data_IF_302881178376
#
_entry.id   IF_302881178376
#
_cell.length_a   1.000
_cell.length_b   1.000
_cell.length_c   1.000
_cell.angle_alpha   90.00
_cell.angle_beta   90.00
_cell.angle_gamma   90.00
#
_symmetry.space_group_name_H-M   'P 1'
#
loop_
_entity.id
_entity.type
_entity.pdbx_description
1 polymer ?
#
# COMPACT_ATOMS: atom_id res chain seq x y z
N UNK A 1 -2.43 -17.79 20.04
CA UNK A 1 -3.38 -17.46 19.01
C UNK A 1 -4.28 -18.53 17.91
N UNK A 2 -2.53 -18.89 17.25
CA UNK A 2 -3.32 -20.08 16.10
C UNK A 2 -4.09 -21.16 16.98
N UNK A 3 -3.24 -21.99 17.76
CA UNK A 3 -3.88 -22.65 18.47
C UNK A 3 -5.27 -23.04 18.95
N UNK A 4 -5.72 -21.95 19.79
CA UNK A 4 -6.55 -21.66 20.34
C UNK A 4 -7.70 -21.35 19.68
N UNK A 5 -7.07 -19.87 18.59
CA UNK A 5 -8.51 -19.39 17.75
C UNK A 5 -8.90 -19.97 16.12
N UNK A 6 -7.51 -19.97 15.73
CA UNK A 6 -7.28 -20.50 14.06
C UNK A 6 -7.68 -22.04 13.79
N UNK A 7 -7.35 -23.04 15.02
CA UNK A 7 -7.30 -24.70 14.34
C UNK A 7 -8.68 -25.25 14.65
N UNK A 8 -9.62 -24.65 15.99
CA UNK A 8 -10.69 -24.52 15.67
C UNK A 8 -11.78 -24.87 15.11
N UNK A 9 -10.97 -23.48 14.30
CA UNK A 9 -12.62 -23.24 13.34
C UNK A 9 -12.57 -23.87 11.98
N UNK A 10 -10.84 -24.10 11.87
CA UNK A 10 -10.64 -25.01 10.62
C UNK A 10 -11.75 -26.11 9.86
N UNK A 11 -12.20 -26.86 10.88
CA UNK A 11 -13.23 -27.59 10.38
C UNK A 11 -14.43 -27.28 9.42
N UNK A 12 -14.65 -25.66 9.73
CA UNK A 12 -15.63 -24.80 8.95
C UNK A 12 -15.29 -24.93 7.17
N UNK A 13 -15.97 -24.74 6.61
CA UNK A 13 -15.25 -24.24 4.50
C UNK A 13 -15.41 -22.65 5.07
N UNK A 14 -14.26 -22.02 4.41
CA UNK A 14 -14.49 -20.60 4.39
C UNK A 14 -14.08 -20.51 2.92
N UNK A 15 -14.35 -18.95 2.56
CA UNK A 15 -13.97 -18.29 0.96
C UNK A 15 -12.92 -17.48 1.11
N UNK A 16 -12.33 -17.28 2.39
CA UNK A 16 -11.23 -16.66 2.29
C UNK A 16 -10.97 -16.29 3.93
N UNK A 17 -9.76 -14.70 3.97
CA UNK A 17 -9.66 -14.71 5.12
C UNK A 17 -9.40 -13.22 5.16
N UNK A 18 -9.73 -12.60 5.73
CA UNK A 18 -9.40 -10.80 6.53
C UNK A 18 -8.57 -10.86 7.46
N UNK A 19 -7.51 -10.50 6.96
CA UNK A 19 -6.26 -9.89 8.54
C UNK A 19 -5.94 -8.51 8.54
N UNK A 20 -5.83 -8.01 9.80
CA UNK A 20 -6.09 -6.64 10.58
C UNK A 20 -5.14 -6.87 11.47
N UNK A 21 -3.82 -6.87 11.22
CA UNK A 21 -2.55 -7.08 12.35
C UNK A 21 -1.26 -5.91 11.61
N UNK A 22 -0.75 -5.22 12.28
CA UNK A 22 0.73 -4.83 12.05
C UNK A 22 1.14 -4.20 12.98
N UNK A 23 0.68 -3.50 13.93
CA UNK A 23 1.04 -2.23 15.04
C UNK A 23 2.16 -2.55 15.74
N UNK A 24 1.88 -3.74 15.89
CA UNK A 24 3.75 -4.39 17.01
C UNK A 24 4.42 -4.22 16.13
N UNK A 25 4.41 -5.01 14.87
CA UNK A 25 5.35 -4.97 13.80
C UNK A 25 6.32 -3.75 13.61
N UNK A 26 5.52 -3.04 13.45
CA UNK A 26 6.16 -1.14 12.69
C UNK A 26 6.35 -0.93 14.61
N UNK A 27 6.75 -1.03 15.59
CA UNK A 27 7.70 -0.35 16.41
C UNK A 27 9.39 -0.13 16.11
N UNK A 28 9.75 -0.83 15.48
CA UNK A 28 11.07 -0.79 15.17
C UNK A 28 11.16 -1.26 13.97
N UNK A 29 12.56 -1.01 12.72
CA UNK A 29 12.70 -1.40 11.86
C UNK A 29 13.32 -3.02 11.64
N UNK A 30 14.16 -3.26 13.02
CA UNK A 30 14.28 -4.56 13.12
C UNK A 30 12.88 -5.53 12.97
N UNK A 31 11.83 -5.56 13.66
CA UNK A 31 10.72 -5.91 13.42
C UNK A 31 9.82 -5.97 12.53
N UNK A 32 9.61 -4.96 11.51
CA UNK A 32 9.35 -4.67 9.94
C UNK A 32 9.92 -5.87 9.76
N UNK A 33 11.63 -5.65 9.56
CA UNK A 33 11.79 -7.10 8.69
C UNK A 33 11.62 -8.22 9.14
N UNK A 34 11.16 -8.65 9.81
CA UNK A 34 10.63 -9.91 10.61
C UNK A 34 9.43 -10.54 10.58
N UNK A 35 8.33 -9.05 9.73
CA UNK A 35 7.23 -9.07 9.05
C UNK A 35 7.84 -10.19 7.53
N UNK A 36 8.28 -9.44 6.81
CA UNK A 36 8.74 -10.11 5.03
C UNK A 36 8.84 -11.89 5.69
N UNK A 37 9.32 -12.02 7.07
CA UNK A 37 9.57 -13.55 6.78
C UNK A 37 7.98 -13.97 7.53
N UNK A 38 7.49 -13.55 8.48
CA UNK A 38 6.62 -13.91 9.17
C UNK A 38 5.07 -13.83 8.34
N UNK A 39 4.78 -13.00 7.71
CA UNK A 39 3.51 -12.60 6.64
C UNK A 39 3.76 -13.74 5.73
N UNK A 40 4.19 -14.56 4.73
CA UNK A 40 4.47 -15.09 3.72
C UNK A 40 4.17 -16.71 4.70
N UNK A 41 4.84 -16.87 6.11
CA UNK A 41 4.57 -17.71 6.57
C UNK A 41 2.93 -17.93 7.35
N UNK A 42 2.31 -16.94 7.51
CA UNK A 42 1.22 -16.84 8.17
C UNK A 42 0.16 -17.12 6.58
N UNK A 43 0.25 -16.92 5.47
CA UNK A 43 -0.45 -17.11 4.00
C UNK A 43 0.02 -18.66 3.99
N UNK A 44 1.03 -19.28 3.90
CA UNK A 44 1.12 -20.49 3.81
C UNK A 44 0.37 -21.73 4.82
N UNK A 45 0.23 -20.89 6.21
CA UNK A 45 0.22 -21.68 7.21
C UNK A 45 -1.90 -21.79 7.37
N UNK A 46 -2.17 -20.73 6.74
CA UNK A 46 -3.36 -20.95 7.08
C UNK A 46 -3.83 -21.73 5.42
N UNK A 47 -3.64 -21.32 4.39
CA UNK A 47 -3.30 -22.43 3.17
C UNK A 47 -3.41 -23.71 3.25
N UNK A 48 -2.66 -24.34 4.24
CA UNK A 48 -2.37 -25.49 4.15
C UNK A 48 -2.97 -25.91 5.61
N UNK A 49 -3.50 -25.58 6.59
CA UNK A 49 -4.57 -25.94 7.65
C UNK A 49 -5.90 -26.06 6.88
N UNK A 50 -6.47 -25.57 5.60
CA UNK A 50 -7.37 -25.67 4.94
C UNK A 50 -7.90 -26.20 3.75
N UNK A 51 -5.92 -26.81 3.30
CA UNK A 51 -5.80 -27.51 2.28
C UNK A 51 -6.10 -26.94 1.38
N UNK A 52 -6.19 -25.15 1.22
CA UNK A 52 -6.29 -24.55 -0.29
C UNK A 52 -4.94 -23.84 -0.42
N UNK A 53 -4.35 -24.03 -1.71
CA UNK A 53 -3.44 -23.76 -2.02
C UNK A 53 -3.38 -22.30 -2.30
N UNK A 54 -4.59 -22.00 -3.06
CA UNK A 54 -4.82 -20.44 -3.69
C UNK A 54 -6.04 -19.44 -2.57
N UNK A 55 -6.06 -20.31 -1.68
CA UNK A 55 -7.22 -19.52 -0.50
C UNK A 55 -7.09 -17.85 -0.41
N UNK A 56 -8.09 -17.04 -0.83
CA UNK A 56 -7.93 -15.81 -0.60
C UNK A 56 -7.29 -15.20 0.33
N UNK A 57 -6.54 -14.03 0.62
CA UNK A 57 -6.27 -13.62 1.82
C UNK A 57 -6.08 -12.03 1.96
N UNK A 58 -7.14 -11.27 2.63
CA UNK A 58 -7.37 -10.03 2.16
C UNK A 58 -6.68 -9.05 3.28
N UNK A 59 -5.96 -8.30 3.32
CA UNK A 59 -5.52 -7.72 4.37
C UNK A 59 -5.14 -6.06 4.26
N UNK A 60 -4.95 -5.73 5.84
CA UNK A 60 -5.59 -4.03 5.82
C UNK A 60 -4.16 -3.47 6.33
N UNK A 61 -3.27 -2.65 4.93
CA UNK A 61 -2.12 -1.65 5.29
C UNK A 61 -2.56 -1.33 6.41
N UNK A 62 -1.62 -0.53 7.69
CA UNK A 62 -1.25 0.23 8.44
C UNK A 62 -2.22 1.41 8.09
N UNK A 63 -2.90 2.04 8.92
CA UNK A 63 -3.36 3.40 8.58
C UNK A 63 -2.13 4.20 9.34
N UNK A 64 -2.91 6.06 9.02
CA UNK A 64 -1.83 6.83 9.34
C UNK A 64 -1.84 6.68 10.94
N UNK A 65 -0.61 6.85 11.36
CA UNK A 65 -0.42 7.25 12.62
C UNK A 65 1.57 8.01 13.26
N UNK A 66 1.61 8.30 14.31
CA UNK A 66 2.90 9.50 14.10
C UNK A 66 3.63 8.41 15.13
N UNK A 67 4.00 7.55 14.24
CA UNK A 67 5.57 6.23 14.43
C UNK A 67 6.44 6.44 13.57
N UNK A 68 8.00 5.73 13.90
CA UNK A 68 8.82 6.40 12.94
C UNK A 68 8.95 5.05 11.97
N UNK A 69 8.79 3.87 12.21
CA UNK A 69 8.96 2.95 11.59
C UNK A 69 7.74 2.57 10.44
N UNK A 70 6.59 3.74 10.58
CA UNK A 70 5.50 3.22 10.38
C UNK A 70 5.42 3.26 8.59
N UNK A 71 6.24 4.02 8.20
CA UNK A 71 6.16 4.36 6.53
C UNK A 71 6.78 3.14 6.32
N UNK A 72 8.50 2.81 6.64
CA UNK A 72 8.49 1.52 6.05
C UNK A 72 7.68 0.05 6.15
N UNK A 73 7.10 0.10 6.90
CA UNK A 73 6.13 -1.34 7.76
C UNK A 73 4.88 -0.97 6.20
N UNK A 74 4.37 0.20 5.65
CA UNK A 74 3.75 0.24 5.14
C UNK A 74 3.82 -0.33 3.89
N UNK A 75 5.06 0.16 3.28
CA UNK A 75 5.92 -0.57 2.01
C UNK A 75 6.21 -1.67 1.76
N UNK A 76 6.34 -2.46 3.15
CA UNK A 76 6.56 -3.99 3.32
C UNK A 76 5.42 -4.01 2.85
N UNK A 77 4.34 -4.03 3.40
CA UNK A 77 2.43 -4.41 3.11
C UNK A 77 2.72 -4.82 1.50
N UNK A 78 2.65 -3.35 1.28
CA UNK A 78 2.54 -3.23 -0.48
C UNK A 78 3.13 -4.47 -1.18
N UNK A 79 4.79 -4.38 -1.39
CA UNK A 79 6.14 -5.01 -1.72
C UNK A 79 4.82 -6.68 -1.29
N UNK A 80 4.72 -6.98 -0.50
CA UNK A 80 4.36 -8.40 0.10
C UNK A 80 2.86 -8.76 -0.27
N UNK A 81 1.90 -8.22 -0.90
CA UNK A 81 0.74 -8.13 -1.12
C UNK A 81 1.27 -8.39 -2.92
N UNK A 82 2.36 -7.58 -3.32
CA UNK A 82 2.62 -7.89 -4.73
C UNK A 82 3.64 -8.94 -5.26
N UNK A 83 4.07 -10.05 -3.95
CA UNK A 83 4.55 -11.35 -4.13
C UNK A 83 3.90 -12.61 -4.20
N UNK A 84 3.18 -12.15 -3.39
CA UNK A 84 1.97 -13.23 -2.81
C UNK A 84 0.61 -13.74 -3.41
N UNK A 85 0.60 -14.50 -4.43
CA UNK A 85 -0.53 -14.74 -5.40
C UNK A 85 -2.21 -14.68 -4.24
N UNK A 86 -3.03 -14.45 -4.79
CA UNK A 86 -4.09 -14.37 -4.29
C UNK A 86 -4.39 -13.60 -2.56
N UNK A 87 -3.51 -12.82 -2.87
CA UNK A 87 -3.34 -11.81 -1.37
C UNK A 87 -3.25 -10.40 -1.62
N UNK A 88 -4.39 -9.71 -1.33
CA UNK A 88 -4.94 -8.28 -1.67
C UNK A 88 -4.95 -7.33 -0.49
N UNK A 89 -4.29 -5.99 -0.78
CA UNK A 89 -4.08 -5.35 0.48
C UNK A 89 -5.47 -4.14 0.28
N UNK A 90 -5.97 -3.97 1.32
CA UNK A 90 -7.15 -2.55 1.31
C UNK A 90 -6.24 -1.73 2.19
N UNK A 91 -5.39 -0.24 0.73
CA UNK A 91 -4.87 0.76 1.35
C UNK A 91 -5.80 1.75 2.36
N UNK A 92 -5.09 2.02 3.64
CA UNK A 92 -6.58 3.06 4.24
C UNK A 92 -5.01 4.34 4.47
N UNK A 93 -4.31 4.83 3.97
CA UNK A 93 -3.45 5.98 4.73
C UNK A 93 -3.85 6.86 4.83
N UNK A 94 -4.98 7.35 4.19
CA UNK A 94 -6.51 8.21 4.76
C UNK A 94 -7.26 8.07 5.81
N UNK A 95 -6.73 7.08 6.76
CA UNK A 95 -7.91 6.77 7.93
C UNK A 95 -6.55 7.19 8.80
N UNK A 96 -6.95 6.77 10.04
CA UNK A 96 -6.01 6.77 11.59
C UNK A 96 -6.39 8.00 12.26
N UNK A 97 -5.27 7.59 13.31
CA UNK A 97 -5.41 8.61 14.34
C UNK A 97 -3.85 9.37 14.87
N UNK A 98 -3.14 10.25 14.91
CA UNK A 98 -2.14 10.47 15.14
C UNK A 98 -1.27 9.96 16.09
N UNK A 99 -2.69 10.00 16.93
CA UNK A 99 -2.35 9.52 18.81
C UNK A 99 -2.79 8.49 19.10
N UNK A 100 -3.52 7.56 18.12
CA UNK A 100 -4.08 6.12 18.80
C UNK A 100 -4.37 5.14 17.99
N UNK A 101 -3.95 4.40 18.41
CA UNK A 101 -3.60 2.84 17.47
C UNK A 101 -4.80 2.39 17.37
N UNK A 102 -5.99 2.46 17.76
CA UNK A 102 -7.33 2.02 18.25
C UNK A 102 -8.30 2.77 17.42
N UNK A 103 -8.27 4.01 16.21
CA UNK A 103 -9.13 4.63 15.60
C UNK A 103 -10.69 4.74 15.05
N UNK A 104 -11.25 5.08 15.76
CA UNK A 104 -12.63 5.00 16.39
C UNK A 104 -13.88 4.51 14.67
N UNK A 105 -12.78 4.86 13.30
CA UNK A 105 -13.30 5.02 12.57
C UNK A 105 -12.87 4.10 11.76
N UNK A 106 -13.42 2.77 11.66
CA UNK A 106 -13.08 1.37 11.23
C UNK A 106 -14.10 1.07 9.69
N UNK A 107 -15.38 2.16 9.48
CA UNK A 107 -16.18 1.75 8.85
C UNK A 107 -15.15 1.51 7.18
N UNK A 108 -14.54 2.76 6.76
CA UNK A 108 -14.14 2.35 5.64
C UNK A 108 -13.38 1.45 5.20
N UNK A 109 -12.34 1.01 6.57
CA UNK A 109 -11.67 0.06 6.01
C UNK A 109 -12.76 -1.44 5.89
N UNK A 110 -13.77 -1.33 6.88
CA UNK A 110 -14.37 -2.61 6.45
C UNK A 110 -15.22 -2.70 5.15
N UNK A 111 -15.45 -1.55 4.58
CA UNK A 111 -15.90 -1.26 3.43
C UNK A 111 -14.66 -1.57 2.20
N UNK A 112 -13.42 -1.16 1.95
CA UNK A 112 -12.61 -1.62 1.19
C UNK A 112 -12.59 -3.06 1.55
N UNK A 113 -12.38 -3.93 2.50
CA UNK A 113 -11.86 -5.15 2.62
C UNK A 113 -13.52 -5.75 1.78
N UNK A 114 -14.40 -5.12 2.09
CA UNK A 114 -15.55 -6.16 1.43
C UNK A 114 -15.44 -5.84 -0.17
N UNK A 115 -15.46 -4.97 -1.04
CA UNK A 115 -15.03 -4.57 -1.94
C UNK A 115 -13.95 -5.67 -2.62
N UNK A 116 -13.04 -5.49 -2.22
CA UNK A 116 -12.30 -6.72 -2.37
C UNK A 116 -12.93 -8.20 -2.26
N UNK A 117 -13.31 -8.52 -1.27
CA UNK A 117 -13.57 -9.82 -1.28
C UNK A 117 -15.05 -9.96 -2.50
N UNK A 118 -15.90 -8.82 -2.59
CA UNK A 118 -16.75 -9.16 -3.55
C UNK A 118 -16.54 -8.80 -5.37
N UNK A 119 -15.28 -8.53 -5.01
CA UNK A 119 -15.05 -8.63 -6.66
C UNK A 119 -13.66 -9.71 -7.02
N UNK A 120 -12.67 -10.04 -6.07
CA UNK A 120 -11.45 -11.14 -6.34
C UNK A 120 -12.15 -12.78 -5.66
N UNK A 121 -13.23 -12.80 -4.80
CA UNK A 121 -13.16 -13.81 -4.14
C UNK A 121 -14.57 -14.23 -4.22
N UNK A 122 -15.50 -13.26 -4.53
CA UNK A 122 -17.32 -14.29 -5.14
C UNK A 122 -17.40 -13.59 -6.70
N UNK A 123 -16.40 -12.67 -7.29
CA UNK A 123 -16.50 -12.06 -8.32
C UNK A 123 -17.44 -11.77 -8.65
N UNK A 124 -18.63 -10.99 -8.09
CA UNK A 124 -19.66 -10.73 -8.05
C UNK A 124 -20.25 -9.25 -9.31
N UNK A 125 -20.98 -10.18 -10.14
CA UNK A 125 -21.16 -8.81 -11.29
C UNK A 125 -21.41 -7.26 -10.99
N UNK A 126 -20.45 -6.45 -11.72
CA UNK A 126 -20.36 -5.16 -11.50
C UNK A 126 -18.81 -4.66 -10.48
N UNK A 127 -18.90 -5.93 -9.61
CA UNK A 127 -17.63 -5.58 -8.66
C UNK A 127 -16.39 -5.69 -9.16
N UNK A 128 -15.76 -4.05 -9.49
CA UNK A 128 -14.34 -3.96 -9.85
C UNK A 128 -13.31 -4.13 -8.73
N UNK A 129 -12.40 -4.95 -8.58
CA UNK A 129 -10.98 -4.71 -7.77
C UNK A 129 -10.07 -3.41 -7.92
N UNK A 130 -10.65 -3.00 -6.56
CA UNK A 130 -9.88 -1.51 -6.29
C UNK A 130 -9.46 -1.53 -4.62
N UNK A 131 -8.20 -1.11 -5.22
CA UNK A 131 -7.37 -0.55 -4.01
C UNK A 131 -6.83 0.34 -4.03
N UNK A 132 -7.03 1.39 -4.92
CA UNK A 132 -6.10 2.49 -5.30
C UNK A 132 -5.14 2.53 -6.10
N UNK A 133 -4.88 3.65 -6.06
CA UNK A 133 -3.87 3.57 -7.12
C UNK A 133 -2.52 2.75 -6.40
N UNK A 134 -1.62 1.95 -7.11
CA UNK A 134 -0.69 0.90 -6.89
C UNK A 134 0.72 1.33 -7.31
N UNK A 135 2.00 1.32 -7.09
CA UNK A 135 3.11 1.92 -8.02
C UNK A 135 3.16 0.38 -9.28
N UNK A 136 3.42 1.01 -10.24
CA UNK A 136 3.75 -0.24 -11.41
C UNK A 136 5.29 0.00 -11.68
N UNK A 137 5.77 1.25 -12.01
CA UNK A 137 7.55 1.51 -12.10
C UNK A 137 7.35 2.91 -11.87
N UNK A 138 9.07 2.84 -11.41
CA UNK A 138 9.32 4.69 -11.19
C UNK A 138 10.64 4.38 -12.13
N UNK A 139 10.88 5.20 -13.46
CA UNK A 139 12.22 4.85 -13.74
C UNK A 139 12.43 6.64 -14.37
N UNK A 140 13.97 6.82 -13.77
CA UNK A 140 14.93 8.02 -14.51
C UNK A 140 14.80 8.68 -15.97
N UNK A 141 14.05 9.71 -16.05
CA UNK A 141 14.15 10.21 -17.58
C UNK A 141 15.01 11.28 -17.49
N UNK A 142 16.20 11.61 -17.56
CA UNK A 142 17.18 12.77 -17.26
C UNK A 142 17.24 13.06 -15.84
N UNK A 143 16.73 14.78 -15.43
CA UNK A 143 16.61 15.10 -13.98
C UNK A 143 15.14 14.41 -13.17
N UNK A 144 14.24 13.58 -14.44
CA UNK A 144 13.11 13.91 -13.74
C UNK A 144 12.56 12.04 -13.34
N UNK A 145 11.88 12.06 -12.88
CA UNK A 145 10.96 10.20 -12.37
C UNK A 145 10.18 10.16 -13.05
N UNK A 146 9.61 9.22 -13.88
CA UNK A 146 8.51 8.64 -14.44
C UNK A 146 7.52 7.86 -13.58
N UNK A 147 7.05 7.72 -12.94
CA UNK A 147 5.59 7.22 -12.30
C UNK A 147 4.49 6.63 -13.24
N UNK A 148 5.00 5.47 -13.30
CA UNK A 148 3.29 4.45 -13.60
C UNK A 148 2.23 3.84 -12.36
N UNK A 149 1.51 3.96 -12.55
CA UNK A 149 0.61 3.62 -11.38
C UNK A 149 -0.15 2.12 -12.05
N UNK A 150 -0.28 1.33 -11.34
CA UNK A 150 -1.86 0.50 -11.64
C UNK A 150 -3.02 0.68 -11.31
N UNK A 151 -4.49 0.40 -11.43
CA UNK A 151 -5.52 0.13 -10.83
C UNK A 151 -5.40 2.06 -10.69
N UNK A 152 -5.69 2.72 -11.60
CA UNK A 152 -6.30 3.85 -11.52
C UNK A 152 -7.84 4.22 -12.22
N UNK A 153 -8.64 3.35 -12.59
CA UNK A 153 -9.60 3.67 -13.30
C UNK A 153 -9.44 4.43 -14.54
N UNK A 154 -10.50 5.58 -14.64
CA UNK A 154 -10.09 6.66 -15.62
C UNK A 154 -8.84 7.27 -15.67
N UNK A 155 -8.35 7.06 -14.40
CA UNK A 155 -6.99 8.04 -14.00
C UNK A 155 -6.63 8.27 -12.75
N UNK A 156 -5.40 9.35 -12.76
CA UNK A 156 -5.11 9.82 -11.39
C UNK A 156 -6.16 11.24 -11.76
N UNK A 157 -6.12 11.68 -10.38
CA UNK A 157 -6.62 12.68 -10.06
C UNK A 157 -6.44 12.92 -8.48
N UNK A 158 -6.67 14.11 -8.21
CA UNK A 158 -6.65 14.65 -6.53
C UNK A 158 -7.56 15.07 -6.27
N UNK A 159 -8.17 14.71 -4.97
CA UNK A 159 -9.33 14.51 -4.25
C UNK A 159 -9.96 16.18 -4.23
N UNK A 160 -8.85 16.84 -3.93
CA UNK A 160 -9.12 18.24 -3.35
C UNK A 160 -9.05 18.97 -4.56
N UNK A 161 -8.13 18.65 -6.07
CA UNK A 161 -8.25 19.47 -7.06
C UNK A 161 -6.64 20.04 -6.67
N UNK A 162 -5.78 20.44 -5.88
CA UNK A 162 -4.33 21.09 -5.52
C UNK A 162 -3.83 19.83 -6.14
N UNK A 163 -2.47 20.46 -6.79
CA UNK A 163 -1.52 19.98 -6.57
C UNK A 163 -1.06 18.67 -5.94
N UNK A 164 -0.17 17.34 -6.62
CA UNK A 164 -0.07 16.40 -5.78
C UNK A 164 1.20 16.22 -4.75
N UNK A 165 0.68 15.93 -3.87
CA UNK A 165 1.23 15.81 -2.56
C UNK A 165 2.57 15.15 -2.10
N UNK A 166 3.52 15.05 -1.13
CA UNK A 166 4.07 14.26 -0.38
C UNK A 166 5.00 13.07 -1.15
N UNK A 167 5.87 13.70 -2.34
CA UNK A 167 6.65 13.42 -3.42
C UNK A 167 8.31 13.69 -2.72
N UNK A 168 9.20 12.99 -2.42
CA UNK A 168 10.35 13.30 -2.59
C UNK A 168 11.57 12.24 -3.52
N UNK A 169 12.66 13.04 -3.94
CA UNK A 169 13.37 11.95 -4.37
C UNK A 169 14.85 12.18 -4.05
N UNK A 170 15.43 11.22 -4.15
CA UNK A 170 16.52 11.06 -3.12
C UNK A 170 18.28 11.13 -4.52
N UNK A 171 18.89 12.15 -4.28
CA UNK A 171 20.02 12.05 -5.44
C UNK A 171 20.88 10.81 -4.65
N UNK A 172 22.39 11.31 -5.59
CA UNK A 172 23.40 10.19 -5.13
C UNK A 172 23.97 10.25 -3.79
N UNK A 173 23.81 11.63 -2.96
CA UNK A 173 23.98 11.78 -2.06
C UNK A 173 23.37 10.79 -0.93
N UNK A 174 22.31 10.38 -1.19
CA UNK A 174 21.49 9.60 -0.44
C UNK A 174 20.63 10.70 0.37
N UNK A 175 20.42 11.39 0.28
CA UNK A 175 19.62 12.74 0.92
C UNK A 175 18.29 12.76 0.03
N UNK A 176 16.64 12.64 0.65
CA UNK A 176 15.42 12.53 0.18
C UNK A 176 15.46 14.87 -0.02
N UNK A 177 15.16 14.99 -0.93
CA UNK A 177 14.51 16.59 -1.06
C UNK A 177 12.74 16.13 -1.41
N UNK A 178 12.14 17.27 -0.93
CA UNK A 178 10.57 17.47 -1.22
C UNK A 178 10.80 17.48 -2.86
N UNK A 179 9.33 16.83 -3.70
CA UNK A 179 9.65 16.95 -5.36
C UNK A 179 8.13 17.74 -5.66
N UNK A 180 8.09 17.90 -6.79
CA UNK A 180 7.13 18.53 -7.78
C UNK A 180 6.38 17.53 -8.49
N UNK A 181 5.57 16.93 -8.52
CA UNK A 181 4.78 15.57 -9.29
C UNK A 181 3.45 16.07 -10.21
N UNK A 182 3.42 16.01 -11.21
CA UNK A 182 2.83 16.28 -12.04
C UNK A 182 1.86 15.68 -13.31
N UNK A 183 0.87 15.08 -13.34
CA UNK A 183 -0.07 13.73 -13.74
C UNK A 183 0.37 14.42 -15.73
N UNK A 184 0.69 13.49 -16.07
CA UNK A 184 1.02 14.17 -17.74
C UNK A 184 0.41 12.70 -18.48
N UNK A 185 -0.38 11.58 -18.09
CA UNK A 185 -1.20 11.15 -18.42
C UNK A 185 -2.46 10.30 -17.53
N UNK A 186 -2.88 9.23 -18.02
CA UNK A 186 -4.13 8.60 -17.44
C UNK A 186 -3.40 7.64 -16.21
N UNK A 187 -2.35 7.57 -15.99
CA UNK A 187 -1.79 6.39 -15.20
C UNK A 187 0.04 7.47 -15.07
N UNK A 188 0.28 8.28 -15.04
CA UNK A 188 1.65 8.79 -15.12
C UNK A 188 1.64 9.87 -14.25
N UNK A 189 2.32 9.69 -13.79
CA UNK A 189 2.80 11.41 -13.06
C UNK A 189 4.25 11.35 -13.68
N UNK A 190 4.97 13.03 -13.82
CA UNK A 190 6.39 13.19 -13.72
C UNK A 190 6.79 14.16 -13.00
N UNK A 191 7.46 13.71 -11.88
CA UNK A 191 8.30 14.04 -10.44
C UNK A 191 9.51 14.65 -10.85
N UNK A 192 9.61 16.06 -10.39
CA UNK A 192 10.83 16.76 -10.48
C UNK A 192 11.57 16.78 -8.82
N UNK A 193 12.57 17.03 -8.95
CA UNK A 193 13.84 17.79 -7.56
C UNK A 193 14.35 18.54 -8.47
N UNK A 194 14.41 20.17 -7.63
CA UNK A 194 15.52 21.27 -8.34
C UNK A 194 16.66 21.07 -7.53
N UNK A 195 16.69 20.23 -6.25
CA UNK A 195 18.07 19.74 -5.40
C UNK A 195 18.36 18.93 -6.45
N UNK A 196 17.98 18.08 -6.65
CA UNK A 196 18.29 16.42 -7.21
C UNK A 196 18.23 16.28 -8.91
N UNK A 197 19.34 16.47 -9.31
CA UNK A 197 19.64 16.32 -11.00
C UNK A 197 20.23 14.80 -11.17
N UNK A 198 20.46 13.79 -10.70
CA UNK A 198 20.68 12.86 -10.36
C UNK A 198 19.57 11.71 -9.81
N UNK A 199 18.59 11.44 -9.78
CA UNK A 199 17.79 10.81 -9.14
C UNK A 199 18.36 9.38 -8.97
N UNK A 200 18.58 9.09 -7.88
CA UNK A 200 18.71 7.75 -7.23
C UNK A 200 17.31 6.74 -6.71
N UNK A 201 16.58 7.61 -6.03
CA UNK A 201 15.40 6.93 -5.18
C UNK A 201 14.35 7.98 -5.44
N UNK A 202 12.93 7.24 -5.23
CA UNK A 202 11.74 8.44 -5.05
C UNK A 202 10.89 7.75 -4.01
N UNK A 203 10.13 7.88 -3.16
CA UNK A 203 9.10 7.87 -2.17
C UNK A 203 8.34 9.02 -2.38
N UNK A 204 6.89 8.08 -2.75
CA UNK A 204 5.34 8.79 -2.33
C UNK A 204 5.01 8.57 -0.35
N UNK A 205 4.45 9.75 -0.28
CA UNK A 205 3.97 9.46 1.06
C UNK A 205 4.38 8.84 2.49
N UNK A 206 6.04 8.86 1.99
CA UNK A 206 6.72 8.57 3.49
C UNK A 206 6.62 8.98 4.54
N UNK A 207 5.42 9.25 4.69
CA UNK A 207 5.33 9.79 6.05
C UNK A 207 4.18 8.79 7.17
N UNK A 208 4.55 9.22 8.36
CA UNK A 208 3.75 8.07 9.01
C UNK A 208 2.33 8.51 9.32
N UNK A 209 2.25 9.57 9.83
CA UNK A 209 0.67 10.93 9.56
C UNK A 209 0.69 11.60 8.37
N UNK A 210 0.24 11.61 7.51
CA UNK A 210 0.04 13.03 6.43
C UNK A 210 -0.62 13.98 6.86
N UNK A 211 0.07 15.15 7.16
CA UNK A 211 -0.44 16.45 7.47
C UNK A 211 0.24 17.63 6.32
N UNK A 212 -0.59 18.14 5.50
CA UNK A 212 -2.04 17.50 5.01
C UNK A 212 -2.32 16.17 4.30
N UNK A 213 -3.57 15.79 5.05
CA UNK A 213 -3.58 14.30 3.70
C UNK A 213 -2.97 14.54 2.40
N UNK A 214 -3.02 12.92 2.64
CA UNK A 214 -2.66 12.39 1.08
C UNK A 214 -3.98 13.06 0.06
N UNK A 215 -3.26 13.60 -1.07
CA UNK A 215 -4.71 13.57 -2.06
C UNK A 215 -4.27 12.83 -3.26
N UNK A 216 -3.34 12.33 -3.59
CA UNK A 216 -3.41 11.63 -5.28
C UNK A 216 -4.46 10.06 -5.23
N UNK A 217 -5.43 10.31 -5.88
CA UNK A 217 -6.50 9.29 -6.08
C UNK A 217 -6.52 8.48 -7.41
N UNK A 218 -7.19 7.10 -7.70
CA UNK A 218 -7.63 6.69 -8.60
C UNK A 218 -8.84 7.49 -9.45
N UNK A 219 -9.75 7.33 -10.26
CA UNK A 219 -11.02 7.61 -10.41
C UNK A 219 -12.16 7.23 -9.67
N UNK A 220 -12.19 5.88 -8.32
CA UNK A 220 -12.96 5.70 -7.62
C UNK A 220 -12.57 6.57 -6.36
N UNK A 221 -11.83 7.56 -6.33
CA UNK A 221 -11.08 8.44 -5.18
C UNK A 221 -10.86 7.53 -3.68
N UNK A 222 -9.81 5.88 -4.27
CA UNK A 222 -9.19 5.33 -3.25
C UNK A 222 -8.02 6.01 -3.42
N UNK A 223 -7.13 6.19 -1.93
CA UNK A 223 -5.94 6.95 -2.18
C UNK A 223 -4.64 5.59 -2.73
N UNK A 224 -4.32 6.22 -3.41
CA UNK A 224 -2.64 5.68 -3.99
C UNK A 224 -1.65 5.43 -2.49
N UNK A 225 -0.95 3.70 -2.72
CA UNK A 225 -0.57 3.47 -2.07
C UNK A 225 0.88 4.18 -1.63
N UNK A 226 1.24 4.53 -0.18
CA UNK A 226 2.33 4.59 -0.39
C UNK A 226 3.69 3.81 -0.66
N UNK A 227 4.94 4.25 -1.14
CA UNK A 227 6.02 3.12 -1.50
C UNK A 227 7.36 4.08 -1.41
N UNK A 228 8.76 3.18 -1.65
CA UNK A 228 9.50 3.37 -1.87
C UNK A 228 10.11 3.26 -3.06
N UNK A 229 11.06 3.36 -4.04
CA UNK A 229 11.39 2.74 -5.46
C UNK A 229 13.16 3.46 -5.62
N UNK A 230 13.51 2.49 -5.81
CA UNK A 230 15.05 2.82 -6.87
C UNK A 230 14.79 3.28 -7.71
N UNK A 231 15.53 3.53 -8.60
CA UNK A 231 15.48 4.19 -9.59
C UNK A 231 16.03 3.23 -10.71
N UNK A 232 15.71 2.32 -11.65
CA UNK A 232 16.97 1.96 -12.96
C UNK A 232 16.74 2.84 -13.85
N UNK A 233 17.80 2.73 -14.59
CA UNK A 233 17.57 3.88 -15.97
C UNK A 233 16.93 3.47 -17.12
N UNK A 234 15.72 4.44 -17.27
CA UNK A 234 15.16 4.11 -18.74
C UNK A 234 15.56 3.43 -19.57
N UNK A 235 15.24 2.55 -20.24
CA UNK A 235 15.36 1.88 -21.57
C UNK A 235 14.89 2.99 -22.48
#
# INVERSE_FOLDING_TARGET
MWAAGIEPVAPFPIKGVLWYQGESNAETDERVMQHDTLFPMLVHSVRGLWEQADLPLLFVQLPALKREAWPLFRDRQRRLAAQLPGVEMAVTIDTGHPTDVHPHTKRPVGERLAQLALSRVYQHAGAQPDSGPGLQAAEREDSAVVVRFANVGDGLKTVDGKPVRHFEVCGDDNEYFPAVAQVTGKNTLRVTCAEVNHPAAIRYAWIPFPEPPVNLTGSSGLPASPFMSNLADGQ
#
